data_IF_300782339330
#
_entry.id   IF_300782339330
#
_cell.length_a   1.000
_cell.length_b   1.000
_cell.length_c   1.000
_cell.angle_alpha   90.00
_cell.angle_beta   90.00
_cell.angle_gamma   90.00
#
_symmetry.space_group_name_H-M   'P 1'
#
loop_
_entity.id
_entity.type
_entity.pdbx_description
1 polymer ?
#
# COMPACT_ATOMS: atom_id res chain seq x y z
N UNK A 1 18.74 28.35 9.68
CA UNK A 1 18.38 28.48 8.52
C UNK A 1 18.40 27.87 7.22
N UNK A 2 19.70 27.30 6.49
CA UNK A 2 19.88 26.79 5.49
C UNK A 2 19.29 25.23 5.77
N UNK A 3 19.62 24.65 6.56
CA UNK A 3 18.80 23.39 6.42
C UNK A 3 17.66 23.06 6.58
N UNK A 4 17.14 24.30 7.04
CA UNK A 4 15.12 24.43 7.15
C UNK A 4 14.81 24.38 5.59
N UNK A 5 15.83 25.34 4.97
CA UNK A 5 15.18 25.91 3.65
C UNK A 5 15.81 24.69 2.64
N UNK A 6 16.82 24.10 2.93
CA UNK A 6 17.22 22.59 2.31
C UNK A 6 15.59 21.46 2.37
N UNK A 7 15.64 21.26 3.67
CA UNK A 7 14.15 20.44 3.83
C UNK A 7 13.20 20.54 2.91
N UNK A 8 12.91 21.89 3.41
CA UNK A 8 11.98 22.54 2.47
C UNK A 8 11.26 22.14 0.98
N UNK A 9 12.65 22.34 0.61
CA UNK A 9 12.63 22.82 -0.94
C UNK A 9 12.59 21.17 -1.47
N UNK A 10 14.16 20.32 -1.11
CA UNK A 10 14.13 19.31 -1.44
C UNK A 10 12.85 18.03 -0.85
N UNK A 11 12.64 18.23 0.19
CA UNK A 11 11.12 17.61 0.44
C UNK A 11 10.00 18.05 -0.31
N UNK A 12 9.30 19.08 -0.69
CA UNK A 12 8.79 19.53 -1.72
C UNK A 12 8.45 18.98 -2.92
N UNK A 13 9.16 19.30 -3.29
CA UNK A 13 9.73 18.55 -4.96
C UNK A 13 9.60 17.22 -4.94
N UNK A 14 10.33 16.69 -4.39
CA UNK A 14 10.61 15.10 -4.33
C UNK A 14 9.51 14.76 -3.58
N UNK A 15 9.15 14.95 -2.67
CA UNK A 15 7.32 14.32 -1.85
C UNK A 15 6.22 13.89 -2.48
N UNK A 16 5.87 14.12 -3.91
CA UNK A 16 4.95 13.54 -4.70
C UNK A 16 5.88 12.27 -5.53
N UNK A 17 6.87 12.68 -5.98
CA UNK A 17 7.63 10.97 -6.78
C UNK A 17 7.18 9.97 -5.11
N UNK A 18 8.12 10.32 -4.47
CA UNK A 18 8.34 9.57 -3.01
C UNK A 18 6.92 8.90 -2.24
N UNK A 19 5.47 9.88 -2.94
CA UNK A 19 4.17 9.10 -2.62
C UNK A 19 3.45 8.80 -3.62
N UNK A 20 3.74 9.21 -4.89
CA UNK A 20 3.14 8.96 -6.15
C UNK A 20 3.44 7.09 -6.47
N UNK A 21 4.99 7.32 -6.56
CA UNK A 21 5.70 5.61 -6.93
C UNK A 21 4.70 4.51 -6.72
N UNK A 22 5.16 5.06 -5.08
CA UNK A 22 4.67 3.43 -4.38
C UNK A 22 2.90 3.27 -4.31
N UNK A 23 2.41 4.34 -4.61
CA UNK A 23 0.77 4.44 -4.81
C UNK A 23 0.20 3.70 -6.29
N UNK A 24 1.06 4.08 -7.01
CA UNK A 24 1.04 3.63 -9.00
C UNK A 24 1.15 2.19 -9.14
N UNK A 25 2.22 1.38 -8.11
CA UNK A 25 2.71 0.25 -8.54
C UNK A 25 1.27 -0.61 -7.56
N UNK A 26 0.90 -0.02 -6.50
CA UNK A 26 0.00 -0.78 -5.66
C UNK A 26 -1.50 -0.83 -6.37
N UNK A 27 -1.75 0.36 -6.99
CA UNK A 27 -2.78 0.48 -8.29
C UNK A 27 -2.47 -0.56 -9.25
N UNK A 28 -1.37 -0.47 -10.00
CA UNK A 28 -1.09 -1.44 -10.90
C UNK A 28 -1.47 -3.42 -10.23
N UNK A 29 -0.82 -3.84 -9.12
CA UNK A 29 -1.06 -4.70 -8.31
C UNK A 29 -2.47 -5.06 -8.27
N UNK A 30 -3.38 -4.35 -7.98
CA UNK A 30 -4.64 -4.83 -8.05
C UNK A 30 -5.18 -4.80 -9.10
N UNK A 31 -5.00 -4.41 -10.44
CA UNK A 31 -5.05 -4.62 -11.56
C UNK A 31 -4.89 -5.61 -12.11
N UNK A 32 -3.14 -6.02 -12.04
CA UNK A 32 -2.65 -7.66 -11.75
C UNK A 32 -3.44 -8.25 -11.43
N UNK A 33 -4.44 -8.09 -10.00
CA UNK A 33 -4.88 -9.32 -9.28
C UNK A 33 -6.63 -9.43 -10.10
N UNK A 34 -6.71 -8.25 -10.45
CA UNK A 34 -8.39 -8.56 -10.76
C UNK A 34 -8.01 -9.35 -12.41
N UNK A 35 -6.56 -9.18 -13.29
CA UNK A 35 -6.77 -10.11 -14.38
C UNK A 35 -5.97 -11.41 -14.55
N UNK A 36 -6.75 -12.13 -13.94
CA UNK A 36 -6.53 -13.07 -13.87
C UNK A 36 -6.93 -14.68 -15.53
N UNK A 37 -7.56 -14.32 -16.35
CA UNK A 37 -8.07 -14.59 -17.32
C UNK A 37 -7.11 -14.99 -18.39
N UNK A 38 -6.15 -16.28 -18.13
CA UNK A 38 -5.49 -17.04 -19.15
C UNK A 38 -4.24 -17.58 -18.98
N UNK A 39 -3.56 -18.33 -19.63
CA UNK A 39 -2.58 -18.82 -19.02
C UNK A 39 -1.04 -18.60 -18.73
N UNK A 40 -1.16 -17.12 -18.83
CA UNK A 40 0.08 -16.01 -18.60
C UNK A 40 -0.15 -15.75 -17.24
N UNK A 41 -1.51 -15.30 -16.52
CA UNK A 41 -2.11 -15.20 -15.46
C UNK A 41 -1.85 -16.09 -14.35
N UNK A 42 -1.46 -17.33 -14.81
CA UNK A 42 -1.25 -18.39 -14.12
C UNK A 42 0.46 -19.00 -14.17
N UNK A 43 1.16 -18.43 -14.78
CA UNK A 43 2.26 -18.39 -14.93
C UNK A 43 2.95 -18.37 -13.92
N UNK A 44 4.31 -19.01 -13.34
CA UNK A 44 5.22 -18.69 -11.82
C UNK A 44 6.07 -17.34 -12.10
N UNK A 45 5.92 -16.76 -13.28
CA UNK A 45 6.98 -15.88 -13.36
C UNK A 45 5.43 -14.07 -13.09
N UNK A 46 4.44 -14.46 -13.58
CA UNK A 46 3.45 -13.39 -13.22
C UNK A 46 2.96 -13.59 -11.49
N UNK A 47 3.03 -14.62 -11.15
CA UNK A 47 2.81 -14.68 -9.83
C UNK A 47 3.98 -13.78 -8.71
N UNK A 48 5.60 -14.22 -9.47
CA UNK A 48 6.36 -12.86 -8.72
C UNK A 48 6.37 -12.08 -8.65
N UNK A 49 5.59 -11.39 -9.90
CA UNK A 49 5.75 -10.12 -10.50
C UNK A 49 4.81 -9.02 -9.55
N UNK A 50 3.78 -9.74 -9.22
CA UNK A 50 2.60 -9.31 -8.50
C UNK A 50 3.18 -9.42 -7.02
N UNK A 51 3.97 -10.34 -6.80
CA UNK A 51 4.89 -10.44 -5.24
C UNK A 51 5.59 -8.88 -5.22
N UNK A 52 6.69 -8.87 -6.33
CA UNK A 52 7.54 -8.27 -6.17
C UNK A 52 6.68 -6.39 -6.18
N UNK A 53 5.60 -6.38 -7.08
CA UNK A 53 4.73 -4.95 -6.92
C UNK A 53 4.17 -4.75 -5.46
N UNK A 54 3.58 -6.06 -5.13
CA UNK A 54 3.09 -5.68 -3.44
C UNK A 54 4.21 -4.94 -2.76
N UNK A 55 5.40 -5.94 -2.56
CA UNK A 55 5.92 -5.82 -1.76
C UNK A 55 6.80 -4.52 -1.56
N UNK A 56 7.24 -4.22 -3.06
CA UNK A 56 7.98 -3.04 -2.86
C UNK A 56 6.98 -1.79 -3.39
N UNK A 57 5.73 -1.89 -3.28
CA UNK A 57 5.20 -0.35 -3.23
C UNK A 57 4.63 -0.47 -1.79
N UNK A 58 4.19 -1.45 -0.99
CA UNK A 58 3.98 -1.41 0.62
C UNK A 58 5.22 -1.11 1.54
N UNK A 59 6.75 -1.09 0.82
CA UNK A 59 7.61 -0.81 1.52
C UNK A 59 7.94 0.70 1.28
N UNK A 60 7.88 1.43 -0.26
CA UNK A 60 7.51 2.75 -0.69
C UNK A 60 6.78 3.28 -0.02
N UNK A 61 5.05 3.15 0.47
CA UNK A 61 4.12 3.53 1.02
C UNK A 61 4.69 3.47 2.41
N UNK A 62 5.27 2.72 3.17
CA UNK A 62 5.79 3.32 4.40
C UNK A 62 6.98 4.26 4.68
N UNK A 63 7.60 4.48 3.51
CA UNK A 63 8.31 5.75 3.17
C UNK A 63 7.74 7.08 3.05
N UNK A 64 6.52 7.24 1.97
CA UNK A 64 5.71 7.81 1.81
C UNK A 64 4.70 8.54 3.41
N UNK A 65 4.70 7.51 4.03
CA UNK A 65 3.54 7.92 5.41
C UNK A 65 4.83 8.31 6.53
N UNK A 66 5.65 7.87 6.47
CA UNK A 66 6.66 8.88 7.10
C UNK A 66 7.18 10.01 7.19
N UNK A 67 6.64 10.46 5.70
CA UNK A 67 6.67 11.55 5.11
C UNK A 67 6.16 12.88 5.36
N UNK A 68 4.87 12.01 5.52
CA UNK A 68 3.54 12.92 5.60
C UNK A 68 3.97 13.27 7.20
N UNK A 69 3.58 12.07 8.21
CA UNK A 69 3.41 12.63 9.58
C UNK A 69 4.48 13.60 10.01
N UNK A 70 5.75 14.07 9.17
CA UNK A 70 6.88 14.84 9.80
C UNK A 70 6.19 16.12 9.26
N UNK A 71 5.19 16.31 8.15
CA UNK A 71 4.53 17.36 8.04
C UNK A 71 3.72 17.66 8.63
N UNK A 72 2.65 16.92 9.44
CA UNK A 72 1.77 16.82 10.10
C UNK A 72 1.70 18.28 11.67
N UNK A 73 3.01 17.80 11.59
CA UNK A 73 3.43 18.62 13.13
C UNK A 73 3.55 20.00 13.19
N UNK A 74 3.65 20.58 11.52
CA UNK A 74 3.93 21.48 10.54
C UNK A 74 2.47 22.58 10.89
N UNK A 75 1.67 21.67 10.10
CA UNK A 75 0.28 22.41 9.52
C UNK A 75 -1.01 22.67 10.56
N UNK A 76 -0.84 21.53 11.54
CA UNK A 76 -1.74 21.52 12.81
C UNK A 76 -2.87 20.29 12.11
N UNK A 77 -3.85 19.87 13.34
CA UNK A 77 -4.78 18.91 12.96
C UNK A 77 -6.28 19.27 12.37
N UNK A 78 -6.76 18.99 11.23
CA UNK A 78 -7.98 19.15 10.63
C UNK A 78 -8.28 17.85 10.21
N UNK A 79 -9.97 18.11 10.54
CA UNK A 79 -10.69 16.53 10.08
C UNK A 79 -10.37 15.95 8.86
N UNK A 80 -10.24 16.84 7.73
CA UNK A 80 -9.81 17.05 6.69
C UNK A 80 -8.42 15.73 6.55
N UNK A 81 -7.06 16.01 7.48
CA UNK A 81 -6.47 15.67 7.47
C UNK A 81 -5.81 14.39 8.23
N UNK A 82 -6.79 14.43 9.48
CA UNK A 82 -7.20 12.95 10.05
C UNK A 82 -7.88 12.21 9.22
N UNK A 83 -8.47 12.25 8.71
CA UNK A 83 -9.60 11.36 7.54
C UNK A 83 -8.18 10.64 6.73
N UNK A 84 -8.09 11.76 5.69
CA UNK A 84 -6.55 11.48 5.14
C UNK A 84 -6.06 10.36 5.37
N UNK A 85 -5.14 10.59 6.72
CA UNK A 85 -4.40 9.74 7.61
C UNK A 85 -4.77 8.31 8.00
N UNK A 86 -6.01 8.57 8.51
CA UNK A 86 -6.95 7.17 8.18
C UNK A 86 -6.82 6.44 7.38
N UNK A 87 -7.09 6.53 5.96
CA UNK A 87 -7.29 6.25 4.91
C UNK A 87 -5.98 5.56 4.39
N UNK A 88 -4.92 6.46 4.33
CA UNK A 88 -4.13 5.99 4.21
C UNK A 88 -3.18 4.98 5.09
N UNK A 89 -3.37 4.89 6.54
CA UNK A 89 -2.96 3.85 7.52
C UNK A 89 -4.16 2.21 6.74
N UNK A 90 -5.42 2.77 6.98
CA UNK A 90 -6.45 1.66 5.92
C UNK A 90 -5.86 0.61 4.99
N UNK A 91 -5.27 1.73 3.77
CA UNK A 91 -4.69 1.39 2.76
C UNK A 91 -3.03 0.16 3.25
N UNK A 92 -2.27 1.16 4.03
CA UNK A 92 -0.96 0.61 4.31
C UNK A 92 -1.24 -1.04 4.96
N UNK A 93 -2.25 -1.19 5.72
CA UNK A 93 -2.53 -2.29 6.94
C UNK A 93 -3.28 -3.71 5.78
N UNK A 94 -3.84 -2.86 4.83
CA UNK A 94 -4.58 -4.27 3.90
C UNK A 94 -3.67 -4.30 2.91
N UNK A 95 -2.74 -3.56 2.42
CA UNK A 95 -1.62 -4.28 1.52
C UNK A 95 -0.32 -5.10 2.04
N UNK A 96 -0.11 -4.44 3.27
CA UNK A 96 0.73 -5.25 4.51
C UNK A 96 0.08 -6.36 4.28
N UNK A 97 -1.07 -7.07 4.71
CA UNK A 97 -1.29 -7.93 5.00
C UNK A 97 -0.99 -9.01 3.53
N UNK A 98 -1.37 -8.41 2.52
CA UNK A 98 -0.86 -8.94 0.90
C UNK A 98 0.07 -9.34 1.28
N UNK A 99 1.09 -8.31 1.04
CA UNK A 99 2.77 -8.28 0.57
C UNK A 99 2.87 -9.17 1.73
N UNK A 100 2.85 -9.09 3.03
CA UNK A 100 3.40 -10.71 4.08
C UNK A 100 2.95 -11.76 3.74
N UNK A 101 1.79 -11.53 3.06
CA UNK A 101 0.96 -13.62 2.74
C UNK A 101 1.99 -13.65 1.12
N UNK A 102 2.14 -12.57 0.14
CA UNK A 102 3.15 -12.99 -0.79
C UNK A 102 4.74 -13.21 -0.51
N UNK A 103 5.18 -12.31 0.57
CA UNK A 103 5.90 -12.38 1.24
C UNK A 103 6.77 -13.91 1.69
N UNK A 104 5.92 -14.46 2.39
CA UNK A 104 5.60 -15.96 2.86
C UNK A 104 6.00 -17.20 2.51
N UNK A 105 4.99 -16.74 1.14
CA UNK A 105 5.15 -17.85 -0.21
C UNK A 105 6.36 -17.62 -0.67
N UNK A 106 6.84 -16.25 -1.17
CA UNK A 106 8.32 -16.35 -1.81
C UNK A 106 9.51 -17.02 -1.02
N UNK A 107 9.10 -16.51 0.57
CA UNK A 107 10.23 -17.35 1.29
C UNK A 107 10.07 -19.34 1.39
N UNK A 108 8.85 -19.39 1.14
CA UNK A 108 8.43 -20.95 1.18
C UNK A 108 9.09 -21.86 0.07
N UNK A 109 8.91 -21.27 -0.75
CA UNK A 109 8.96 -21.42 -2.30
C UNK A 109 10.65 -21.71 -2.47
N UNK A 110 11.75 -20.86 -1.70
CA UNK A 110 13.25 -20.68 -1.86
C UNK A 110 13.67 -21.24 -1.01
N UNK A 111 14.85 -21.48 -1.06
CA UNK A 111 16.01 -22.10 -0.45
C UNK A 111 15.95 -21.53 1.40
N UNK A 112 15.91 -19.81 1.27
CA UNK A 112 15.43 -19.51 2.49
C UNK A 112 14.19 -20.71 3.84
N UNK A 113 13.62 -21.22 3.19
CA UNK A 113 12.74 -21.72 3.83
C UNK A 113 13.17 -23.55 4.51
N UNK A 114 14.31 -23.69 4.11
CA UNK A 114 14.69 -24.87 4.48
C UNK A 114 15.16 -24.85 6.40
N UNK A 115 15.94 -24.20 6.42
CA UNK A 115 16.01 -23.57 8.34
C UNK A 115 14.58 -23.34 8.97
N UNK A 116 13.88 -22.90 8.40
CA UNK A 116 12.27 -22.22 9.20
C UNK A 116 11.65 -23.66 9.22
N UNK A 117 11.83 -24.49 8.30
CA UNK A 117 10.90 -25.61 8.03
C UNK A 117 11.57 -26.56 9.28
N UNK A 118 12.69 -26.34 9.91
CA UNK A 118 13.18 -27.56 11.24
C UNK A 118 12.70 -26.54 12.01
N UNK A 119 13.20 -27.55 13.40
CA UNK A 119 12.99 -27.01 14.83
C UNK A 119 14.58 -25.88 14.69
N UNK A 120 13.89 -25.20 15.47
CA UNK A 120 13.35 -24.40 16.15
C UNK A 120 12.03 -23.78 15.68
N UNK A 121 11.68 -23.43 14.84
CA UNK A 121 10.94 -22.56 13.81
C UNK A 121 9.56 -22.91 13.21
N UNK A 122 9.52 -24.30 12.98
CA UNK A 122 9.26 -25.23 12.15
C UNK A 122 7.00 -24.95 13.32
N UNK A 123 7.31 -24.68 14.27
CA UNK A 123 5.59 -24.20 15.22
C UNK A 123 5.07 -23.07 14.82
N UNK A 124 6.10 -22.14 14.33
CA UNK A 124 5.24 -21.01 14.10
C UNK A 124 5.84 -20.55 12.20
N UNK A 125 6.20 -21.23 11.68
CA UNK A 125 6.53 -21.27 10.36
C UNK A 125 5.03 -21.48 9.69
N UNK A 126 4.56 -23.50 9.76
CA UNK A 126 3.89 -24.40 9.32
C UNK A 126 2.01 -22.82 9.65
N UNK A 127 1.83 -22.64 10.52
CA UNK A 127 0.61 -22.24 10.82
C UNK A 127 1.03 -20.32 9.44
N UNK A 128 2.46 -19.68 9.72
CA UNK A 128 1.96 -18.77 8.52
C UNK A 128 2.20 -19.05 7.03
N UNK A 129 2.51 -20.56 6.46
CA UNK A 129 2.26 -20.76 5.60
C UNK A 129 0.88 -21.13 5.09
N UNK A 130 0.27 -21.66 5.94
CA UNK A 130 -1.34 -21.84 6.15
C UNK A 130 -2.31 -20.57 5.98
N UNK A 131 -1.99 -19.89 6.72
CA UNK A 131 -2.37 -18.24 7.00
C UNK A 131 -2.29 -17.76 5.53
N UNK A 132 -0.83 -17.66 5.18
CA UNK A 132 -0.51 -17.36 3.83
C UNK A 132 -1.25 -17.87 2.53
N UNK A 133 -1.47 -19.08 2.70
CA UNK A 133 -2.06 -20.27 1.72
C UNK A 133 -3.90 -19.46 1.59
N UNK A 134 -4.43 -19.23 2.18
CA UNK A 134 -5.53 -18.93 2.92
C UNK A 134 -5.75 -17.20 1.78
N UNK A 135 -5.12 -16.59 2.61
CA UNK A 135 -5.02 -15.03 2.14
C UNK A 135 -4.93 -15.02 0.76
N UNK A 136 -4.37 -15.87 -0.21
CA UNK A 136 -3.74 -16.02 -1.02
C UNK A 136 -4.99 -16.49 -2.56
N UNK A 137 -5.75 -16.55 -1.29
CA UNK A 137 -6.89 -17.31 -2.40
C UNK A 137 -7.58 -16.52 -3.22
N UNK A 138 -8.03 -16.46 -4.00
CA UNK A 138 -8.88 -15.68 -5.31
C UNK A 138 -9.86 -14.92 -4.73
N UNK A 139 -10.82 -15.46 -4.47
CA UNK A 139 -11.53 -14.28 -3.41
C UNK A 139 -11.16 -13.78 -2.51
N UNK A 140 -10.10 -13.64 -1.60
CA UNK A 140 -9.83 -13.35 -0.12
C UNK A 140 -9.05 -11.81 -1.24
N UNK A 141 -7.97 -12.75 -1.92
CA UNK A 141 -6.70 -11.65 -2.37
C UNK A 141 -7.40 -10.38 -3.41
N UNK A 142 -8.40 -10.85 -3.95
CA UNK A 142 -9.30 -9.76 -5.52
C UNK A 142 -10.10 -8.40 -4.12
N UNK A 143 -10.72 -9.28 -3.23
CA UNK A 143 -11.45 -8.81 -2.19
C UNK A 143 -10.38 -7.55 -1.57
N UNK A 144 -10.16 -8.38 -1.37
CA UNK A 144 -8.76 -7.26 -0.39
C UNK A 144 -8.03 -6.11 -0.85
N UNK A 145 -7.58 -6.15 -2.32
CA UNK A 145 -7.13 -5.76 -3.47
C UNK A 145 -8.06 -4.51 -4.08
N UNK A 146 -9.19 -5.31 -3.54
CA UNK A 146 -10.37 -3.71 -4.25
C UNK A 146 -10.64 -2.67 -2.85
N UNK A 147 -10.67 -3.67 -1.84
CA UNK A 147 -10.50 -3.06 -0.40
C UNK A 147 -9.77 -2.20 -0.29
N UNK A 148 -8.82 -1.93 -0.44
CA UNK A 148 -7.52 -1.53 -0.66
C UNK A 148 -7.20 -0.33 -1.75
N UNK A 149 -7.59 -0.88 -2.47
CA UNK A 149 -7.69 0.12 -4.29
C UNK A 149 -8.60 1.32 -3.42
N UNK A 150 -9.69 0.96 -3.16
CA UNK A 150 -10.64 1.94 -2.95
C UNK A 150 -10.60 2.88 -1.69
N UNK A 151 -9.50 2.39 -0.57
CA UNK A 151 -9.31 2.86 0.28
C UNK A 151 -7.90 3.51 -0.13
N UNK A 152 -6.82 3.53 -0.91
CA UNK A 152 -6.19 4.26 -1.92
C UNK A 152 -6.73 5.49 -2.55
N UNK A 153 -8.17 5.09 -3.02
CA UNK A 153 -8.52 6.37 -4.01
C UNK A 153 -9.56 7.35 -3.18
N UNK A 154 -9.69 7.01 -1.46
CA UNK A 154 -10.25 8.03 -1.25
C UNK A 154 -8.86 8.38 -0.04
N UNK A 155 -8.05 8.14 -0.13
CA UNK A 155 -6.98 8.64 0.23
C UNK A 155 -6.38 9.84 -0.54
N UNK A 156 -5.85 9.53 -1.84
CA UNK A 156 -5.98 10.11 -2.96
C UNK A 156 -6.60 11.67 -2.94
N UNK A 157 -7.76 11.54 -3.38
CA UNK A 157 -9.06 12.24 -3.43
C UNK A 157 -8.43 13.47 -2.18
N UNK A 158 -8.85 13.06 -0.94
CA UNK A 158 -8.55 14.00 0.35
C UNK A 158 -7.35 14.46 0.04
N UNK A 159 -5.91 13.55 -0.37
CA UNK A 159 -4.49 14.48 -0.40
C UNK A 159 -5.12 15.40 -1.47
N UNK A 160 -5.82 15.50 -2.70
CA UNK A 160 -6.32 16.44 -3.48
C UNK A 160 -6.89 17.91 -2.98
N UNK A 161 -7.73 17.46 -1.55
CA UNK A 161 -8.51 18.36 -1.52
C UNK A 161 -7.22 19.57 0.04
N UNK A 162 -6.74 18.53 0.44
CA UNK A 162 -5.69 19.11 1.13
C UNK A 162 -5.16 20.39 0.27
N UNK A 163 -4.49 19.86 -0.98
CA UNK A 163 -3.07 20.71 -1.63
C UNK A 163 -4.16 21.43 -2.56
N UNK A 164 -4.71 21.37 -3.31
CA UNK A 164 -6.37 21.80 -4.36
C UNK A 164 -7.40 22.37 -3.76
N UNK A 165 -7.80 22.42 -2.61
CA UNK A 165 -8.90 22.85 -1.91
C UNK A 165 -10.16 21.57 -2.25
N UNK A 166 -11.38 21.28 -1.60
CA UNK A 166 -12.57 20.57 -1.99
C UNK A 166 -13.40 20.55 -3.15
N UNK A 167 -13.13 21.51 -4.25
CA UNK A 167 -13.34 21.78 -5.40
C UNK A 167 -12.44 21.44 -6.48
N UNK A 168 -11.25 20.54 -6.56
CA UNK A 168 -10.28 20.50 -7.77
C UNK A 168 -10.89 19.85 -8.45
N UNK A 169 -11.48 18.60 -8.11
CA UNK A 169 -11.89 17.98 -9.32
C UNK A 169 -13.43 17.34 -8.64
N UNK A 170 -14.55 16.60 -9.88
CA UNK A 170 -15.57 16.13 -9.29
C UNK A 170 -15.18 14.80 -8.52
N UNK A 171 -14.28 13.61 -8.81
CA UNK A 171 -14.05 12.91 -7.61
C UNK A 171 -13.72 13.22 -5.77
N UNK A 172 -12.83 14.62 -6.10
CA UNK A 172 -12.56 15.14 -4.80
C UNK A 172 -13.62 15.75 -4.40
N UNK A 173 -14.69 16.36 -4.79
CA UNK A 173 -15.87 17.07 -3.83
C UNK A 173 -16.25 15.83 -3.51
N UNK A 174 -17.57 14.50 -4.52
CA UNK A 174 -17.78 13.59 -3.67
C UNK A 174 -17.21 12.97 -2.77
N UNK A 175 -15.95 12.73 -2.75
CA UNK A 175 -15.36 12.29 -1.23
C UNK A 175 -15.05 12.90 -0.31
N UNK A 176 -15.27 14.59 -0.44
CA UNK A 176 -14.68 15.48 0.38
C UNK A 176 -16.10 15.77 1.07
N UNK A 177 -16.99 15.70 0.33
CA UNK A 177 -18.58 15.44 0.87
C UNK A 177 -18.75 14.49 1.59
N UNK A 178 -18.66 13.32 1.09
CA UNK A 178 -19.10 11.80 1.70
C UNK A 178 -18.24 11.85 3.35
N UNK A 179 -16.91 12.32 3.77
CA UNK A 179 -16.19 11.53 4.56
C UNK A 179 -15.48 12.96 5.29
N UNK A 180 -15.97 14.16 5.25
CA UNK A 180 -15.68 15.54 5.85
C UNK A 180 -16.35 16.60 6.27
N UNK A 181 -17.36 16.70 5.01
CA UNK A 181 -18.34 17.96 5.57
C UNK A 181 -19.13 17.04 6.32
#
# INVERSE_FOLDING_TARGET
MRTYVFLHTTMGELHPAIVHIPIGILALYTLAECLRWGAFFHSAHWQKSKAFMIIVGVVGSFGAFLSGSALEEIYGHSLLLSRHELFATVTIYIYSLLASAYLIWVIDISVLSTPLKKKPFAPVWHPLTIASGFVRTPIVVISSALLGFLSLTITGALGGALVRGPEADFLVSVIYSLFVQ
#
